data_IF_152138819350
#
_entry.id   IF_152138819350
#
_cell.length_a   1.000
_cell.length_b   1.000
_cell.length_c   1.000
_cell.angle_alpha   90.00
_cell.angle_beta   90.00
_cell.angle_gamma   90.00
#
_symmetry.space_group_name_H-M   'P 1'
#
loop_
_entity.id
_entity.type
_entity.pdbx_description
1 polymer ?
#
# COMPACT_ATOMS: atom_id res chain seq x y z
N UNK A 1 23.02 -16.45 20.67
CA UNK A 1 23.40 -15.95 19.90
C UNK A 1 22.67 -15.87 19.60
N UNK A 2 22.57 -15.69 19.74
CA UNK A 2 22.16 -15.52 19.20
C UNK A 2 21.30 -15.21 18.93
N UNK A 3 21.05 -14.94 19.11
CA UNK A 3 21.04 -14.66 18.03
C UNK A 3 20.23 -14.67 18.36
N UNK A 4 20.45 -14.45 18.54
CA UNK A 4 19.78 -14.08 18.36
C UNK A 4 19.31 -13.70 18.22
N UNK A 5 19.00 -13.95 18.48
CA UNK A 5 18.36 -13.03 18.20
C UNK A 5 17.92 -12.38 18.26
N UNK A 6 18.09 -12.62 18.41
CA UNK A 6 17.11 -12.44 18.08
C UNK A 6 16.66 -11.89 18.14
N UNK A 7 16.95 -11.09 18.68
CA UNK A 7 16.14 -11.31 18.30
C UNK A 7 15.59 -10.55 18.53
N UNK A 8 15.15 -10.53 18.72
CA UNK A 8 15.08 -9.39 18.75
C UNK A 8 14.10 -8.96 19.61
N UNK A 9 13.59 -9.02 19.10
CA UNK A 9 12.39 -8.43 19.42
C UNK A 9 12.12 -7.52 19.47
N UNK A 10 12.24 -6.77 19.36
CA UNK A 10 11.79 -6.20 19.95
C UNK A 10 10.48 -5.30 19.52
N UNK A 11 9.80 -4.97 20.48
CA UNK A 11 9.56 -4.31 20.00
C UNK A 11 8.69 -3.72 19.14
N UNK A 12 8.83 -3.43 18.17
CA UNK A 12 8.24 -2.31 17.43
C UNK A 12 8.51 -3.20 16.80
N UNK A 13 8.74 -4.29 16.62
CA UNK A 13 9.01 -5.17 15.54
C UNK A 13 8.17 -5.11 14.78
N UNK A 14 7.08 -4.42 14.32
CA UNK A 14 6.26 -3.79 13.53
C UNK A 14 6.39 -4.53 11.94
N UNK A 15 7.40 -4.43 11.86
CA UNK A 15 7.31 -4.88 10.39
C UNK A 15 7.13 -6.46 10.57
N UNK A 16 6.63 -6.74 10.86
CA UNK A 16 5.95 -8.71 10.69
C UNK A 16 4.53 -8.22 10.80
N UNK A 17 4.48 -9.19 9.65
CA UNK A 17 2.92 -9.24 9.15
C UNK A 17 1.95 -10.15 9.99
N UNK A 18 0.85 -10.19 10.50
CA UNK A 18 0.20 -11.50 10.07
C UNK A 18 0.04 -12.16 9.19
N UNK A 19 -0.34 -13.52 8.92
CA UNK A 19 -0.45 -14.11 8.05
C UNK A 19 -1.40 -13.94 6.94
N UNK A 20 -2.61 -13.37 7.62
CA UNK A 20 -3.64 -12.67 7.23
C UNK A 20 -3.24 -11.64 6.45
N UNK A 21 -2.79 -10.66 6.59
CA UNK A 21 -2.07 -9.63 6.00
C UNK A 21 -1.25 -10.07 5.01
N UNK A 22 -0.26 -10.99 4.57
CA UNK A 22 0.61 -11.13 4.32
C UNK A 22 0.65 -11.76 2.84
N UNK A 23 -0.79 -12.65 3.05
CA UNK A 23 -1.50 -13.64 2.06
C UNK A 23 -1.73 -12.37 0.97
N UNK A 24 -2.41 -11.31 1.87
CA UNK A 24 -3.40 -10.00 1.21
C UNK A 24 -2.52 -9.33 0.32
N UNK A 25 -1.13 -9.02 0.95
CA UNK A 25 -0.31 -8.26 0.12
C UNK A 25 0.16 -8.71 -1.11
N UNK A 26 0.15 -10.41 -0.71
CA UNK A 26 1.13 -11.09 -2.07
C UNK A 26 -0.09 -11.04 -3.08
N UNK A 27 -1.49 -11.21 -2.67
CA UNK A 27 -2.38 -11.26 -3.66
C UNK A 27 -2.41 -9.72 -4.67
N UNK A 28 -2.34 -8.40 -3.94
CA UNK A 28 -2.33 -7.05 -4.34
C UNK A 28 -0.78 -6.96 -5.32
N UNK A 29 0.07 -7.43 -4.55
CA UNK A 29 1.19 -7.22 -5.57
C UNK A 29 1.05 -8.40 -6.75
N UNK A 30 1.30 -9.28 -6.72
CA UNK A 30 0.87 -10.34 -7.99
C UNK A 30 0.41 -9.63 -8.70
N UNK A 31 -1.27 -9.10 -8.26
CA UNK A 31 -2.29 -8.02 -9.43
C UNK A 31 -1.38 -7.16 -9.90
N UNK A 32 -1.26 -6.63 -9.43
CA UNK A 32 0.05 -5.43 -10.22
C UNK A 32 1.11 -5.65 -10.72
N UNK A 33 2.36 -7.07 -10.77
CA UNK A 33 3.00 -7.12 -11.69
C UNK A 33 2.19 -7.71 -12.79
N UNK A 34 0.94 -8.25 -12.72
CA UNK A 34 0.44 -8.66 -13.73
C UNK A 34 -0.04 -7.87 -14.68
N UNK A 35 -0.65 -6.71 -14.01
CA UNK A 35 -0.63 -5.24 -15.35
C UNK A 35 0.32 -4.62 -15.61
N UNK A 36 1.83 -4.72 -15.14
CA UNK A 36 2.79 -4.28 -15.37
C UNK A 36 3.16 -5.17 -16.84
N UNK A 37 3.17 -6.16 -16.28
CA UNK A 37 3.73 -7.72 -17.53
C UNK A 37 2.63 -6.97 -18.63
N UNK A 38 1.78 -7.06 -18.68
CA UNK A 38 0.67 -6.72 -19.49
C UNK A 38 0.76 -5.50 -20.36
N UNK A 39 1.69 -4.25 -19.65
CA UNK A 39 1.83 -3.34 -20.39
C UNK A 39 1.38 -1.97 -19.84
N UNK A 40 0.68 -2.22 -19.07
CA UNK A 40 -0.31 -1.24 -17.84
C UNK A 40 0.48 -0.22 -17.41
N UNK A 41 -0.27 1.13 -17.51
CA UNK A 41 1.66 1.85 -16.68
C UNK A 41 0.31 2.16 -15.25
N UNK A 42 1.19 1.69 -14.04
CA UNK A 42 0.26 2.04 -12.74
C UNK A 42 1.11 3.58 -12.68
N UNK A 43 0.62 4.58 -12.33
CA UNK A 43 1.15 5.61 -11.48
C UNK A 43 1.49 5.71 -10.19
N UNK A 44 1.19 4.77 -9.52
CA UNK A 44 1.87 4.66 -8.44
C UNK A 44 3.27 3.95 -8.13
N UNK A 45 3.28 3.39 -9.35
CA UNK A 45 5.40 2.90 -9.43
C UNK A 45 5.95 3.65 -10.46
N UNK A 46 5.53 4.70 -11.03
CA UNK A 46 6.19 5.37 -11.97
C UNK A 46 6.86 6.78 -11.08
N UNK A 47 7.34 7.47 -12.16
CA UNK A 47 7.87 8.83 -12.02
C UNK A 47 7.10 9.66 -10.52
N UNK A 48 5.88 9.74 -10.91
CA UNK A 48 5.02 10.15 -9.65
C UNK A 48 4.81 9.48 -8.49
N UNK A 49 5.28 8.04 -7.83
CA UNK A 49 5.33 7.37 -6.75
C UNK A 49 5.39 8.18 -5.67
N UNK A 50 6.01 9.22 -5.62
CA UNK A 50 6.21 9.85 -4.18
C UNK A 50 4.71 10.79 -3.67
N UNK A 51 3.93 10.71 -4.82
CA UNK A 51 3.06 11.39 -4.23
C UNK A 51 2.05 10.34 -3.41
N UNK A 52 2.22 9.39 -3.63
CA UNK A 52 1.50 8.38 -3.25
C UNK A 52 1.77 7.87 -1.46
N UNK A 53 3.13 8.60 -1.39
CA UNK A 53 3.49 8.80 -0.17
C UNK A 53 3.80 9.53 1.01
N UNK A 54 3.02 10.93 -0.09
CA UNK A 54 3.57 12.22 0.56
C UNK A 54 2.46 12.64 1.60
N UNK A 55 2.99 13.63 2.79
CA UNK A 55 1.88 14.15 3.67
C UNK A 55 1.40 15.16 3.16
N UNK A 56 1.30 15.69 2.28
CA UNK A 56 1.11 16.47 1.73
C UNK A 56 -0.47 16.41 0.88
N UNK A 57 -1.37 17.19 1.31
CA UNK A 57 -2.78 16.85 0.85
C UNK A 57 -3.33 17.15 -0.60
N UNK A 58 -2.36 18.09 -1.15
CA UNK A 58 -2.56 18.23 -2.23
C UNK A 58 -1.88 17.42 -3.26
N UNK A 59 -0.70 16.75 -2.84
CA UNK A 59 0.07 15.71 -3.26
C UNK A 59 -0.97 14.33 -3.30
N UNK A 60 -1.47 14.12 -2.05
CA UNK A 60 -2.21 13.28 -1.90
C UNK A 60 -3.55 13.08 -3.20
N UNK A 61 -4.41 14.42 -3.05
CA UNK A 61 -5.13 14.68 -4.15
C UNK A 61 -4.87 14.27 -5.09
N UNK A 62 -3.72 15.02 -5.62
CA UNK A 62 -3.26 14.06 -6.94
C UNK A 62 -3.02 12.20 -7.09
N UNK A 63 -2.32 11.91 -6.20
CA UNK A 63 -2.74 10.60 -6.21
C UNK A 63 -3.61 9.92 -6.28
N UNK A 64 -4.58 10.72 -5.36
CA UNK A 64 -6.05 9.87 -5.52
C UNK A 64 -6.61 10.09 -7.31
N UNK A 65 -6.19 11.04 -7.85
CA UNK A 65 -6.80 11.07 -9.17
C UNK A 65 -6.12 10.35 -10.29
N UNK A 66 -4.65 10.09 -9.42
CA UNK A 66 -4.42 8.83 -10.40
C UNK A 66 -4.82 7.16 -10.16
N UNK A 67 -4.98 7.07 -9.10
CA UNK A 67 -6.10 5.77 -8.65
C UNK A 67 -7.01 5.88 -9.60
N UNK A 68 -8.17 6.90 -9.82
CA UNK A 68 -9.09 6.72 -10.41
C UNK A 68 -9.32 6.10 -11.76
N UNK A 69 -8.05 5.77 -12.15
CA UNK A 69 -8.25 4.71 -13.52
C UNK A 69 -7.37 3.54 -13.48
N UNK A 70 -6.95 3.48 -12.08
CA UNK A 70 -6.15 2.10 -11.97
C UNK A 70 -6.66 0.65 -11.73
N UNK A 71 -6.77 -0.35 -12.77
CA UNK A 71 -7.55 -1.80 -12.49
C UNK A 71 -7.64 -2.31 -11.63
N UNK A 72 -6.12 -2.07 -10.93
CA UNK A 72 -6.31 -2.44 -9.25
C UNK A 72 -7.05 -1.88 -8.54
N UNK A 73 -7.50 -0.57 -8.42
CA UNK A 73 -8.29 0.29 -7.47
C UNK A 73 -8.45 -0.80 -6.59
N UNK A 74 -9.93 -1.35 -6.97
CA UNK A 74 -10.54 -2.13 -6.10
C UNK A 74 -9.73 -2.85 -5.08
N UNK A 75 -8.99 -3.77 -5.91
CA UNK A 75 -8.35 -4.65 -4.82
C UNK A 75 -7.69 -3.79 -3.63
N UNK A 76 -6.70 -3.03 -4.23
CA UNK A 76 -5.82 -2.07 -3.25
C UNK A 76 -6.50 -1.81 -2.44
N UNK A 77 -7.50 -0.80 -2.82
CA UNK A 77 -8.56 0.03 -1.53
C UNK A 77 -9.18 -1.25 -0.65
N UNK A 78 -9.48 -2.37 -0.80
CA UNK A 78 -9.68 -3.47 0.16
C UNK A 78 -8.75 -3.87 0.69
N UNK A 79 -7.74 -3.93 0.26
CA UNK A 79 -6.20 -4.17 1.18
C UNK A 79 -6.19 -3.27 2.29
N UNK A 80 -5.91 -1.81 1.69
CA UNK A 80 -6.29 -0.71 2.73
C UNK A 80 -6.95 -0.95 3.98
N UNK A 81 -8.27 -1.14 3.54
CA UNK A 81 -9.37 -0.94 3.95
C UNK A 81 -9.07 -2.28 5.34
N UNK A 82 -8.92 -3.19 5.06
CA UNK A 82 -9.04 -5.15 5.62
C UNK A 82 -7.60 -4.32 7.06
N UNK A 83 -6.50 -3.31 5.69
CA UNK A 83 -5.40 -3.92 6.74
C UNK A 83 -4.92 -2.39 6.90
N UNK A 84 -5.61 -1.27 7.56
CA UNK A 84 -4.91 0.19 7.71
C UNK A 84 -3.67 0.46 7.97
N UNK A 85 -3.24 1.47 6.93
CA UNK A 85 -1.28 1.77 7.29
C UNK A 85 -1.85 3.49 7.34
N UNK A 86 -1.20 3.36 8.43
CA UNK A 86 -0.93 5.39 8.75
C UNK A 86 -0.60 5.85 7.58
N UNK A 87 -0.09 5.66 6.74
CA UNK A 87 0.74 6.95 5.39
C UNK A 87 0.17 6.10 3.96
N UNK A 88 0.30 7.16 3.31
CA UNK A 88 0.09 6.60 1.87
C UNK A 88 -1.19 6.53 1.54
N UNK A 89 -0.97 6.87 0.03
CA UNK A 89 -2.71 6.65 -0.94
C UNK A 89 -3.07 4.68 -1.14
N UNK A 90 -4.10 4.55 -1.34
CA UNK A 90 -3.94 3.42 -1.99
C UNK A 90 -5.67 3.05 -2.34
N UNK A 91 -5.44 3.10 -3.60
CA UNK A 91 -7.28 2.45 -3.84
C UNK A 91 -7.84 3.93 -4.08
N UNK A 92 -7.18 5.20 -3.84
CA UNK A 92 -8.17 6.20 -4.30
C UNK A 92 -8.41 6.73 -2.87
N UNK A 93 -7.93 6.04 -1.51
CA UNK A 93 -7.95 6.44 -0.19
C UNK A 93 -7.18 7.15 0.42
N UNK A 94 -6.98 8.43 1.33
CA UNK A 94 -6.31 9.20 2.08
C UNK A 94 -6.19 8.03 3.07
N UNK A 95 -4.97 9.03 3.62
CA UNK A 95 -5.35 8.17 5.20
C UNK A 95 -6.48 8.82 5.89
N UNK A 96 -6.68 9.81 6.08
CA UNK A 96 -7.50 10.63 6.29
C UNK A 96 -8.93 9.52 6.05
N UNK A 97 -8.79 9.05 5.18
CA UNK A 97 -10.48 8.48 4.54
C UNK A 97 -10.56 7.52 5.61
N UNK A 98 -9.21 6.72 5.59
CA UNK A 98 -9.12 5.17 6.29
C UNK A 98 -9.42 5.07 7.77
N UNK A 99 -9.29 6.31 8.29
CA UNK A 99 -9.40 6.51 9.62
C UNK A 99 -10.75 6.47 10.21
N UNK A 100 -11.86 7.12 9.18
CA UNK A 100 -13.15 7.06 9.81
C UNK A 100 -13.46 5.98 9.13
N UNK A 101 -13.01 4.68 8.78
CA UNK A 101 -13.94 3.24 7.82
C UNK A 101 -13.70 2.55 9.40
#
# INVERSE_FOLDING_TARGET
MTATVHRRPTAHAPAVLDADQAAALNRLTAALAEHVDAGVELPCIGPDAPLWISDRNEDQDRAVAGCATCPARRLCAAYALAFPEPAGVYGGLKPSDRATH
#
